data_IF_580548251248
#
_entry.id   IF_580548251248
#
_cell.length_a   1.000
_cell.length_b   1.000
_cell.length_c   1.000
_cell.angle_alpha   90.00
_cell.angle_beta   90.00
_cell.angle_gamma   90.00
#
_symmetry.space_group_name_H-M   'P 1'
#
loop_
_entity.id
_entity.type
_entity.pdbx_description
1 polymer ?
#
# COMPACT_ATOMS: atom_id res chain seq x y z
N UNK A 1 -13.67 -4.19 22.08
CA UNK A 1 -12.57 -4.11 22.18
C UNK A 1 -11.32 -4.86 21.64
N UNK A 2 -12.02 -6.25 22.00
CA UNK A 2 -11.31 -7.63 21.02
C UNK A 2 -11.90 -7.35 19.68
N UNK A 3 -12.39 -6.59 19.08
CA UNK A 3 -13.21 -6.79 17.80
C UNK A 3 -11.83 -6.07 17.05
N UNK A 4 -11.83 -4.56 17.86
CA UNK A 4 -11.10 -4.14 16.78
C UNK A 4 -9.39 -4.38 17.05
N UNK A 5 -9.27 -4.79 17.83
CA UNK A 5 -7.63 -5.32 17.89
C UNK A 5 -7.59 -6.57 16.67
N UNK A 6 -8.83 -7.42 16.39
CA UNK A 6 -9.01 -8.52 15.21
C UNK A 6 -8.81 -7.65 14.17
N UNK A 7 -9.70 -6.43 13.80
CA UNK A 7 -9.24 -5.45 12.79
C UNK A 7 -7.71 -5.32 12.25
N UNK A 8 -7.04 -5.15 13.33
CA UNK A 8 -5.62 -4.28 13.18
C UNK A 8 -4.92 -5.82 13.01
N UNK A 9 -5.17 -6.90 13.20
CA UNK A 9 -4.25 -7.77 13.08
C UNK A 9 -4.57 -8.44 11.19
N UNK A 10 -6.22 -8.14 11.19
CA UNK A 10 -6.01 -8.33 9.78
C UNK A 10 -5.58 -7.81 9.27
N UNK A 11 -5.75 -6.59 9.21
CA UNK A 11 -4.91 -5.15 8.57
C UNK A 11 -3.14 -6.22 8.36
N UNK A 12 -2.67 -5.68 9.27
CA UNK A 12 -1.14 -6.61 9.04
C UNK A 12 -0.81 -7.54 8.28
N UNK A 13 -2.05 -8.97 8.43
CA UNK A 13 -2.19 -9.90 7.82
C UNK A 13 -2.37 -9.52 6.16
N UNK A 14 -2.84 -8.53 5.94
CA UNK A 14 -3.44 -7.96 4.83
C UNK A 14 -2.17 -7.17 3.93
N UNK A 15 -1.71 -6.84 4.60
CA UNK A 15 -0.19 -5.85 4.15
C UNK A 15 0.44 -6.91 3.66
N UNK A 16 0.70 -8.26 4.88
CA UNK A 16 1.98 -8.99 4.91
C UNK A 16 1.54 -9.96 3.34
N UNK A 17 0.27 -10.20 3.10
CA UNK A 17 0.19 -11.32 1.96
C UNK A 17 0.42 -10.26 0.84
N UNK A 18 -0.36 -9.07 0.75
CA UNK A 18 -0.39 -8.45 -0.37
C UNK A 18 1.40 -7.92 -1.05
N UNK A 19 1.96 -7.42 0.11
CA UNK A 19 3.34 -7.36 -0.42
C UNK A 19 4.42 -8.52 -0.49
N UNK A 20 4.01 -9.59 -0.43
CA UNK A 20 5.23 -11.23 -0.16
C UNK A 20 4.51 -11.81 -0.73
N UNK A 21 2.84 -11.99 -1.01
CA UNK A 21 2.54 -12.83 -1.41
C UNK A 21 1.99 -12.74 -3.02
N UNK A 22 1.62 -11.94 -3.48
CA UNK A 22 0.29 -11.24 -4.27
C UNK A 22 1.48 -10.17 -5.17
N UNK A 23 2.38 -9.57 -5.09
CA UNK A 23 2.86 -8.69 -6.01
C UNK A 23 3.09 -9.39 -7.46
N UNK A 24 3.64 -10.70 -7.16
CA UNK A 24 3.58 -11.51 -8.74
C UNK A 24 4.80 -10.39 -9.50
N UNK A 25 3.62 -10.56 -11.11
CA UNK A 25 4.75 -9.37 -11.79
C UNK A 25 5.21 -8.09 -11.58
N UNK A 26 4.15 -7.51 -10.63
CA UNK A 26 4.14 -5.91 -10.52
C UNK A 26 5.17 -5.85 -9.65
N UNK A 27 5.78 -6.81 -8.65
CA UNK A 27 6.62 -6.37 -8.10
C UNK A 27 7.83 -5.85 -9.10
N UNK A 28 8.02 -6.71 -10.33
CA UNK A 28 9.45 -6.24 -11.52
C UNK A 28 8.44 -5.04 -11.65
N UNK A 29 7.85 -5.10 -12.17
CA UNK A 29 7.38 -4.11 -13.07
C UNK A 29 7.20 -2.47 -12.32
N UNK A 30 6.92 -2.49 -11.05
CA UNK A 30 7.25 -1.05 -10.30
C UNK A 30 9.21 -0.60 -10.01
N UNK A 31 9.81 -1.87 -10.76
CA UNK A 31 11.18 -0.92 -10.78
C UNK A 31 11.65 -0.65 -12.39
N UNK A 32 12.01 0.80 -12.09
CA UNK A 32 12.83 0.91 -13.22
C UNK A 32 13.19 0.80 -14.02
N UNK A 33 14.69 -0.09 -13.43
CA UNK A 33 15.08 -0.73 -13.86
C UNK A 33 14.90 -2.44 -14.83
N UNK A 34 13.73 -2.73 -14.16
CA UNK A 34 13.40 -3.85 -15.09
C UNK A 34 13.06 -3.46 -16.13
N UNK A 35 12.26 -2.34 -16.41
CA UNK A 35 11.76 -2.04 -17.84
C UNK A 35 13.15 -1.22 -18.74
N UNK A 36 14.28 -0.76 -18.26
CA UNK A 36 15.13 -0.02 -18.69
C UNK A 36 15.96 -1.51 -19.48
N UNK A 37 15.98 -2.99 -19.03
CA UNK A 37 16.19 -4.01 -19.61
C UNK A 37 15.66 -5.05 -20.02
N UNK A 38 14.09 -4.78 -20.30
CA UNK A 38 13.49 -5.92 -20.96
C UNK A 38 13.07 -4.85 -21.96
N UNK A 39 12.88 -3.94 -22.22
CA UNK A 39 12.16 -2.81 -22.74
C UNK A 39 12.78 -1.57 -23.38
N UNK A 40 14.12 -1.24 -23.81
CA UNK A 40 14.78 -0.48 -23.84
C UNK A 40 14.32 0.76 -24.80
N UNK A 41 13.26 0.46 -25.34
CA UNK A 41 12.76 2.00 -25.79
C UNK A 41 12.41 2.96 -25.40
N UNK A 42 13.01 4.17 -25.82
CA UNK A 42 12.65 5.51 -25.30
C UNK A 42 11.41 5.84 -24.59
N UNK A 43 10.24 4.89 -25.25
CA UNK A 43 8.53 4.73 -25.32
C UNK A 43 8.44 3.89 -23.63
N UNK A 44 8.88 3.68 -23.38
CA UNK A 44 8.52 2.55 -22.39
C UNK A 44 9.45 2.87 -20.88
N UNK A 45 9.95 4.14 -21.01
CA UNK A 45 10.90 4.69 -19.67
C UNK A 45 10.34 4.87 -18.22
N UNK A 46 9.25 5.49 -18.50
CA UNK A 46 8.31 5.83 -17.82
C UNK A 46 6.56 4.79 -17.32
N UNK A 47 7.11 3.86 -17.83
CA UNK A 47 5.52 2.83 -17.48
C UNK A 47 6.00 2.28 -16.33
N UNK A 48 7.05 2.14 -15.87
CA UNK A 48 7.02 1.55 -14.10
C UNK A 48 6.42 2.40 -13.17
N UNK A 49 5.94 4.03 -13.44
CA UNK A 49 5.09 4.57 -12.71
C UNK A 49 3.83 4.62 -12.33
N UNK A 50 3.36 4.11 -13.98
CA UNK A 50 2.22 3.48 -13.95
C UNK A 50 1.85 2.08 -12.92
N UNK A 51 2.92 1.11 -13.12
CA UNK A 51 2.69 -0.47 -12.55
C UNK A 51 3.31 0.01 -10.95
N UNK A 52 4.32 1.22 -10.33
CA UNK A 52 4.27 1.77 -9.08
C UNK A 52 2.84 2.30 -8.93
N UNK A 53 2.20 3.20 -9.23
CA UNK A 53 1.13 3.79 -9.14
C UNK A 53 -0.24 2.59 -9.00
N UNK A 54 -0.42 1.64 -9.77
CA UNK A 54 -1.24 0.49 -9.69
C UNK A 54 -0.85 -0.01 -8.13
N UNK A 55 0.65 -0.76 -8.08
CA UNK A 55 0.84 -1.29 -7.04
C UNK A 55 0.47 -1.03 -5.44
N UNK A 56 0.96 0.47 -5.43
CA UNK A 56 0.52 1.49 -4.47
C UNK A 56 -1.13 1.53 -4.17
N UNK A 57 -2.30 1.20 -4.89
CA UNK A 57 -3.38 1.14 -4.61
C UNK A 57 -4.24 -0.04 -4.94
N UNK A 58 -3.22 -0.97 -5.30
CA UNK A 58 -3.90 -2.39 -4.64
C UNK A 58 -3.64 -2.91 -3.32
N UNK A 59 -2.57 -2.28 -2.87
CA UNK A 59 -1.99 -2.15 -1.62
C UNK A 59 -2.71 -1.94 -0.60
N UNK A 60 -2.88 -0.61 -1.11
CA UNK A 60 -3.69 0.61 0.10
C UNK A 60 -5.21 -0.08 -0.14
N UNK A 61 -6.04 -0.56 -0.74
CA UNK A 61 -6.85 -0.99 -1.32
C UNK A 61 -6.98 -2.28 -0.04
N UNK A 62 -6.48 -3.51 -0.01
CA UNK A 62 -6.00 -4.64 0.69
C UNK A 62 -5.74 -4.22 2.07
N UNK A 63 -4.69 -3.83 2.40
CA UNK A 63 -4.82 -2.77 4.10
C UNK A 63 -5.76 -2.19 4.80
N UNK A 64 -6.92 -1.67 3.91
CA UNK A 64 -8.10 -1.20 4.44
C UNK A 64 -8.90 -1.67 4.21
N UNK A 65 -8.78 -2.70 3.40
CA UNK A 65 -10.66 -3.87 2.96
C UNK A 65 -11.12 -3.93 4.97
N UNK A 66 -10.38 -4.45 5.45
CA UNK A 66 -10.89 -4.85 7.35
C UNK A 66 -11.41 -3.94 7.63
N UNK A 67 -10.84 -2.62 7.49
CA UNK A 67 -11.74 -1.39 8.57
C UNK A 67 -12.81 -0.81 7.58
N UNK A 68 -12.68 -0.91 6.61
CA UNK A 68 -13.78 -0.28 5.27
C UNK A 68 -14.99 -1.15 5.53
N UNK A 69 -14.69 -2.87 5.64
CA UNK A 69 -15.86 -3.88 6.05
C UNK A 69 -16.78 -3.36 7.50
N UNK A 70 -15.37 -3.20 8.41
CA UNK A 70 -16.00 -2.92 9.88
C UNK A 70 -16.68 -1.82 10.17
N UNK A 71 -16.68 -0.58 9.44
CA UNK A 71 -17.42 0.76 8.96
C UNK A 71 -18.24 0.66 8.41
N UNK A 72 -18.46 -0.39 7.56
CA UNK A 72 -20.19 -0.94 6.95
C UNK A 72 -20.34 -1.78 7.52
N UNK A 73 -19.97 -2.68 8.18
CA UNK A 73 -20.58 -3.05 9.23
C UNK A 73 -21.95 -2.56 10.65
N UNK A 74 -20.91 -1.49 10.97
CA UNK A 74 -21.26 -0.34 11.87
C UNK A 74 -22.18 0.72 11.29
N UNK A 75 -22.66 0.46 9.65
CA UNK A 75 -23.73 1.57 9.52
C UNK A 75 -23.02 2.76 9.20
N UNK A 76 -21.59 2.85 9.20
CA UNK A 76 -21.08 4.40 9.80
C UNK A 76 -19.83 4.69 9.18
N UNK A 77 -19.90 4.37 7.37
CA UNK A 77 -18.49 4.72 6.79
C UNK A 77 -18.55 6.34 6.22
N UNK A 78 -17.65 6.77 6.80
CA UNK A 78 -17.74 8.37 6.35
C UNK A 78 -16.94 8.59 5.44
N UNK A 79 -17.51 9.68 4.71
CA UNK A 79 -16.84 9.89 3.20
C UNK A 79 -15.09 10.40 3.08
N UNK A 80 -15.34 11.07 4.51
CA UNK A 80 -13.74 11.14 4.75
C UNK A 80 -13.00 10.19 5.03
N UNK A 81 -13.40 8.92 4.55
CA UNK A 81 -12.32 7.59 4.43
C UNK A 81 -11.99 7.63 3.00
N UNK A 82 -12.20 8.16 1.83
CA UNK A 82 -11.88 8.15 0.66
C UNK A 82 -10.43 9.10 1.18
N UNK A 83 -10.30 10.06 1.66
CA UNK A 83 -9.30 11.36 1.74
C UNK A 83 -8.54 10.21 2.92
N UNK A 84 -8.50 9.39 4.30
CA UNK A 84 -7.56 8.53 4.32
C UNK A 84 -6.78 7.49 3.46
N UNK A 85 -7.82 7.03 2.27
CA UNK A 85 -7.79 5.97 1.06
C UNK A 85 -6.63 6.84 0.47
N UNK A 86 -6.94 8.09 -0.58
CA UNK A 86 -5.93 8.54 -1.39
C UNK A 86 -4.52 9.21 -0.53
N UNK A 87 -4.24 9.26 0.90
CA UNK A 87 -2.90 9.67 1.45
C UNK A 87 -1.99 8.54 2.01
N UNK A 88 -3.13 7.19 1.76
CA UNK A 88 -2.32 6.24 1.84
C UNK A 88 -1.55 5.42 0.67
N UNK A 89 -2.31 5.92 -0.58
CA UNK A 89 -1.93 5.27 -1.14
C UNK A 89 -0.78 6.10 -1.81
N UNK A 90 -0.72 7.75 -1.52
CA UNK A 90 0.32 8.37 -2.18
C UNK A 90 1.47 8.14 -1.65
N UNK A 91 1.45 7.82 -0.16
CA UNK A 91 2.44 7.60 0.77
C UNK A 91 3.09 6.12 0.68
N UNK A 92 2.26 5.47 0.18
CA UNK A 92 2.63 3.92 -0.54
C UNK A 92 3.79 4.18 -1.46
N UNK A 93 2.64 4.93 -2.63
CA UNK A 93 3.38 5.15 -3.78
C UNK A 93 5.36 5.79 -3.77
N UNK A 94 5.45 6.74 -2.99
CA UNK A 94 6.40 7.69 -2.71
C UNK A 94 7.27 6.78 -1.73
N UNK A 95 6.74 5.87 -1.06
CA UNK A 95 7.77 5.03 -0.08
C UNK A 95 8.55 3.82 -1.21
N UNK A 96 7.73 3.58 -1.97
CA UNK A 96 8.24 2.04 -2.64
C UNK A 96 8.98 3.11 -3.71
N UNK A 97 8.68 4.01 -4.15
CA UNK A 97 9.53 4.59 -5.11
C UNK A 97 10.97 4.92 -4.68
N UNK A 98 11.13 5.61 -3.42
CA UNK A 98 12.55 5.81 -2.36
C UNK A 98 13.17 4.61 -2.74
N UNK A 99 12.41 3.82 -1.87
CA UNK A 99 13.16 2.13 -1.99
C UNK A 99 13.73 1.51 -3.36
N UNK A 100 12.93 1.39 -4.19
CA UNK A 100 13.06 0.43 -5.41
C UNK A 100 13.34 1.39 -6.53
N UNK A 101 13.25 2.39 -6.77
CA UNK A 101 13.71 3.36 -7.80
C UNK A 101 14.94 4.43 -7.19
N UNK A 102 14.98 4.56 -6.31
CA UNK A 102 15.77 5.80 -5.63
C UNK A 102 17.16 5.51 -4.90
N UNK A 103 16.93 4.03 -4.52
CA UNK A 103 17.58 3.25 -3.43
C UNK A 103 17.96 3.82 -2.05
N UNK A 104 17.28 4.67 -2.00
CA UNK A 104 17.24 5.77 -0.85
C UNK A 104 17.13 5.22 0.81
N UNK A 105 16.34 4.20 0.33
CA UNK A 105 15.69 3.54 1.80
C UNK A 105 16.03 2.03 1.82
N UNK A 106 16.43 1.06 2.47
CA UNK A 106 15.87 -0.20 2.74
C UNK A 106 15.01 -0.92 3.42
N UNK A 107 14.76 -2.07 2.80
CA UNK A 107 13.48 -2.87 3.28
C UNK A 107 13.14 -3.07 4.66
N UNK A 108 13.84 -2.90 5.45
CA UNK A 108 13.21 -2.44 7.16
C UNK A 108 12.59 -0.95 7.10
N UNK A 109 13.24 0.25 6.69
CA UNK A 109 12.78 1.44 6.32
C UNK A 109 11.12 1.23 5.82
N UNK A 110 11.22 0.64 4.87
CA UNK A 110 10.08 0.71 3.98
C UNK A 110 8.76 -0.45 4.74
N UNK A 111 9.24 -0.96 5.79
CA UNK A 111 8.30 -2.11 5.76
C UNK A 111 7.39 -1.23 7.30
N UNK A 112 8.65 -0.74 8.13
CA UNK A 112 8.49 0.14 9.28
C UNK A 112 7.10 0.95 8.47
N UNK A 113 7.48 1.91 7.55
CA UNK A 113 6.71 3.00 7.37
C UNK A 113 5.02 2.06 6.61
N UNK A 114 5.41 1.53 6.23
CA UNK A 114 4.02 0.35 5.82
C UNK A 114 3.47 0.12 6.55
N UNK A 115 3.93 -0.68 7.93
CA UNK A 115 3.17 -0.83 8.85
C UNK A 115 2.64 0.30 9.69
N UNK A 116 3.49 1.68 10.21
CA UNK A 116 3.05 2.55 10.79
C UNK A 116 1.72 3.35 9.55
N UNK A 117 1.92 3.09 8.48
CA UNK A 117 0.73 3.51 8.22
C UNK A 117 -0.52 2.76 8.33
N UNK A 118 -0.53 1.48 8.03
CA UNK A 118 -1.47 0.48 8.73
C UNK A 118 -1.93 0.85 9.86
N UNK A 119 -1.22 1.06 11.01
CA UNK A 119 -1.41 1.31 12.57
C UNK A 119 -2.32 2.60 12.60
N UNK A 120 -1.97 3.96 12.03
CA UNK A 120 -2.17 5.28 12.09
C UNK A 120 -3.53 5.16 11.53
N UNK A 121 -3.87 4.39 10.21
CA UNK A 121 -5.43 4.12 9.35
C UNK A 121 -5.77 3.39 10.44
N UNK A 122 -5.37 2.58 11.17
CA UNK A 122 -6.81 2.07 12.42
C UNK A 122 -6.92 2.86 13.31
N UNK A 123 -5.88 3.57 13.78
CA UNK A 123 -6.81 4.72 15.06
C UNK A 123 -7.12 5.33 14.76
N UNK A 124 -7.07 6.47 13.14
CA UNK A 124 -7.69 6.93 13.20
C UNK A 124 -8.82 6.71 12.91
N UNK A 125 -9.49 5.78 11.81
CA UNK A 125 -10.75 5.00 11.39
C UNK A 125 -11.87 4.04 12.56
N UNK A 126 -10.65 3.31 13.84
CA UNK A 126 -11.22 2.67 14.24
C UNK A 126 -11.59 2.80 15.90
N UNK A 127 -10.66 4.00 16.52
CA UNK A 127 -10.70 4.29 17.59
C UNK A 127 -11.05 5.94 17.75
N UNK A 128 -10.42 6.36 16.66
CA UNK A 128 -11.09 7.77 16.80
C UNK A 128 -12.90 8.07 15.97
#
# INVERSE_FOLDING_TARGET
>A
MEVKIVVLLVMIQMHIIDDYCLQGKLANFKQRRWWEQNYPDAMYKKDYLMALFLHAFSWTFMTMLPVVVYRILLGDLPLWCYGVFAVNWLIHGVVDHFKANKLAINLIVDQSIHLVQVVVTWVVLVLL
#
